data_IF_123399916420
#
_entry.id   IF_123399916420
#
_cell.length_a   1.000
_cell.length_b   1.000
_cell.length_c   1.000
_cell.angle_alpha   90.00
_cell.angle_beta   90.00
_cell.angle_gamma   90.00
#
_symmetry.space_group_name_H-M   'P 1'
#
loop_
_entity.id
_entity.type
_entity.pdbx_description
1 polymer ?
#
# COMPACT_ATOMS: atom_id res chain seq x y z
N UNK A 1 11.21 54.88 46.49
CA UNK A 1 10.75 54.90 45.38
C UNK A 1 11.39 53.83 44.18
N UNK A 2 11.01 53.00 43.23
CA UNK A 2 11.26 51.62 42.99
C UNK A 2 12.00 51.35 41.83
N UNK A 3 12.68 50.18 42.27
CA UNK A 3 13.45 49.32 41.12
C UNK A 3 12.41 49.07 39.84
N UNK A 4 12.65 49.19 38.70
CA UNK A 4 12.13 49.23 37.44
C UNK A 4 12.03 47.44 37.28
N UNK A 5 10.91 47.30 37.36
CA UNK A 5 10.60 45.14 36.84
C UNK A 5 10.05 45.50 35.38
N UNK A 6 10.93 46.05 34.54
CA UNK A 6 10.34 45.89 32.99
C UNK A 6 11.43 45.28 32.24
N UNK A 7 12.38 44.28 32.67
CA UNK A 7 13.11 43.18 31.67
C UNK A 7 12.97 42.04 31.87
N UNK A 8 12.12 41.19 31.05
CA UNK A 8 12.49 39.56 31.82
C UNK A 8 14.11 39.28 31.49
N UNK A 9 14.75 38.33 31.65
CA UNK A 9 15.86 37.38 31.53
C UNK A 9 15.90 37.26 30.22
N UNK A 10 17.18 38.06 29.38
CA UNK A 10 17.10 37.15 27.91
C UNK A 10 17.33 35.88 28.10
N UNK A 11 16.37 34.84 27.90
CA UNK A 11 16.65 33.80 27.94
C UNK A 11 16.92 33.57 26.35
N UNK A 12 18.21 33.09 26.57
CA UNK A 12 19.42 32.29 24.91
C UNK A 12 17.82 31.56 24.25
N UNK A 13 17.08 32.16 23.44
CA UNK A 13 16.62 31.31 22.46
C UNK A 13 17.54 30.48 21.98
N UNK A 14 17.81 29.28 22.22
CA UNK A 14 18.48 27.96 21.73
C UNK A 14 17.45 27.42 20.75
N UNK A 15 17.09 27.25 19.55
CA UNK A 15 16.48 27.37 18.70
C UNK A 15 16.74 25.55 18.30
N UNK A 16 16.12 24.68 19.11
CA UNK A 16 15.40 23.32 18.27
C UNK A 16 14.79 23.50 17.74
N UNK A 17 14.18 23.64 16.46
CA UNK A 17 13.90 23.98 15.87
C UNK A 17 12.98 22.47 15.70
N UNK A 18 11.77 22.84 16.39
CA UNK A 18 10.96 21.54 16.94
C UNK A 18 10.60 20.86 14.81
N UNK A 19 11.81 20.09 14.48
CA UNK A 19 11.71 19.18 13.56
C UNK A 19 10.00 18.08 13.74
N UNK A 20 8.74 19.16 12.96
CA UNK A 20 7.80 18.33 13.51
C UNK A 20 7.80 17.07 13.33
N UNK A 21 7.18 16.21 14.79
CA UNK A 21 7.20 15.15 15.42
C UNK A 21 7.16 13.97 14.04
N UNK A 22 8.27 13.73 13.74
CA UNK A 22 8.17 12.42 12.95
C UNK A 22 7.32 11.39 13.67
N UNK A 23 6.23 11.07 12.94
CA UNK A 23 5.32 9.95 14.03
C UNK A 23 6.38 8.66 14.01
N UNK A 24 7.19 8.22 14.66
CA UNK A 24 7.80 7.52 14.64
C UNK A 24 7.78 5.89 14.65
N UNK A 25 6.35 6.16 15.67
CA UNK A 25 5.38 4.89 15.76
C UNK A 25 4.64 4.43 14.49
N UNK A 26 4.39 5.15 13.68
CA UNK A 26 4.15 4.79 12.12
C UNK A 26 4.82 4.32 11.74
N UNK A 27 6.10 4.50 11.65
CA UNK A 27 7.46 4.42 10.80
C UNK A 27 7.89 3.10 11.06
N UNK A 28 7.80 2.44 12.69
CA UNK A 28 8.23 1.20 13.31
C UNK A 28 7.11 0.07 12.49
N UNK A 29 5.99 0.57 12.68
CA UNK A 29 5.00 0.02 12.18
C UNK A 29 5.25 -0.98 10.37
N UNK A 30 5.45 0.26 9.85
CA UNK A 30 5.95 -0.07 8.72
C UNK A 30 6.90 -0.88 8.15
N UNK A 31 8.14 -0.60 9.08
CA UNK A 31 9.59 -1.30 9.32
C UNK A 31 8.99 -2.71 9.34
N UNK A 32 8.05 -3.15 10.43
CA UNK A 32 7.45 -4.29 10.90
C UNK A 32 6.75 -4.94 9.98
N UNK A 33 6.07 -4.30 9.26
CA UNK A 33 5.20 -4.43 8.12
C UNK A 33 5.98 -5.16 6.72
N UNK A 34 7.24 -4.42 6.46
CA UNK A 34 8.15 -4.86 5.42
C UNK A 34 8.50 -6.00 5.84
N UNK A 35 9.17 -5.76 7.27
CA UNK A 35 10.54 -7.28 7.45
C UNK A 35 9.31 -8.44 7.33
N UNK A 36 8.06 -8.48 7.91
CA UNK A 36 6.91 -9.62 7.85
C UNK A 36 7.02 -9.92 6.72
N UNK A 37 7.04 -9.36 5.25
CA UNK A 37 7.07 -9.86 4.48
C UNK A 37 7.91 -10.48 3.41
N UNK A 38 8.68 -10.00 4.15
CA UNK A 38 10.75 -10.13 3.32
C UNK A 38 10.65 -11.68 4.30
N UNK A 39 10.13 -12.01 5.40
CA UNK A 39 10.13 -12.96 6.03
C UNK A 39 9.35 -13.99 5.28
N UNK A 40 7.91 -13.87 4.91
CA UNK A 40 7.12 -14.89 3.87
C UNK A 40 8.16 -15.22 2.34
N UNK A 41 8.15 -14.68 2.01
CA UNK A 41 8.86 -14.19 1.19
C UNK A 41 10.06 -15.15 0.63
N UNK A 42 11.12 -15.18 1.83
CA UNK A 42 12.09 -15.76 2.00
C UNK A 42 12.09 -17.35 2.78
N UNK A 43 10.82 -17.87 3.69
CA UNK A 43 10.10 -18.93 3.72
C UNK A 43 10.22 -19.54 2.65
N UNK A 44 9.53 -19.02 1.70
CA UNK A 44 9.34 -19.67 0.30
C UNK A 44 10.41 -20.43 -0.05
N UNK A 45 11.48 -19.63 0.05
CA UNK A 45 12.91 -20.71 -0.73
C UNK A 45 13.70 -21.06 0.29
N UNK A 46 13.77 -20.90 1.34
CA UNK A 46 14.64 -21.10 2.47
C UNK A 46 13.99 -22.39 3.37
N UNK A 47 12.66 -22.27 4.03
CA UNK A 47 11.64 -23.09 4.46
C UNK A 47 10.61 -23.72 3.84
N UNK A 48 10.27 -24.13 2.82
CA UNK A 48 9.12 -24.55 2.32
C UNK A 48 8.26 -25.43 3.24
N UNK A 49 8.70 -26.38 3.77
CA UNK A 49 8.36 -26.90 5.53
C UNK A 49 7.27 -26.46 5.97
N UNK A 50 8.43 -25.17 6.79
CA UNK A 50 7.60 -24.26 7.35
C UNK A 50 6.47 -23.26 6.74
N UNK A 51 6.45 -22.59 5.71
CA UNK A 51 5.66 -22.34 4.74
C UNK A 51 4.36 -23.13 4.66
N UNK A 52 4.68 -24.34 4.55
CA UNK A 52 3.33 -25.15 4.43
C UNK A 52 2.86 -25.85 5.78
N UNK A 53 3.41 -25.88 6.70
CA UNK A 53 2.61 -25.87 8.24
C UNK A 53 2.46 -24.61 8.86
N UNK A 54 2.84 -23.38 8.01
CA UNK A 54 1.94 -22.13 9.03
C UNK A 54 0.95 -21.24 8.10
N UNK A 55 1.08 -21.39 6.69
CA UNK A 55 0.37 -20.63 5.66
C UNK A 55 -1.16 -20.99 5.94
N UNK A 56 -1.67 -22.48 6.02
CA UNK A 56 -2.80 -22.47 6.55
C UNK A 56 -3.96 -21.69 7.84
N UNK A 57 -3.05 -21.60 8.86
CA UNK A 57 -3.06 -20.66 9.82
C UNK A 57 -2.68 -18.96 9.76
N UNK A 58 -1.91 -19.04 9.29
CA UNK A 58 -1.06 -17.60 9.18
C UNK A 58 -1.00 -17.10 8.07
N UNK A 59 -1.31 -16.10 7.06
CA UNK A 59 -0.14 -15.54 6.31
C UNK A 59 0.64 -14.48 6.61
N UNK A 60 1.79 -14.75 6.95
CA UNK A 60 2.61 -13.26 7.28
C UNK A 60 2.50 -12.15 6.12
N UNK A 61 2.52 -12.72 4.96
CA UNK A 61 2.47 -11.70 3.42
C UNK A 61 1.47 -10.66 4.17
N UNK A 62 0.09 -11.35 4.16
CA UNK A 62 -0.97 -10.64 3.82
C UNK A 62 -1.21 -9.61 5.25
N UNK A 63 -0.78 -10.48 6.16
CA UNK A 63 -0.91 -9.62 7.46
C UNK A 63 -0.15 -8.19 7.18
N UNK A 64 1.34 -8.11 7.22
CA UNK A 64 2.21 -7.39 6.54
C UNK A 64 1.52 -6.15 5.58
N UNK A 65 1.15 -6.71 4.44
CA UNK A 65 0.08 -5.88 3.63
C UNK A 65 -0.95 -5.22 4.13
N UNK A 66 -2.21 -6.25 5.11
CA UNK A 66 -2.47 -5.04 5.73
C UNK A 66 -2.32 -3.78 6.97
N UNK A 67 -1.32 -4.44 7.45
CA UNK A 67 -0.28 -3.00 8.70
C UNK A 67 0.14 -1.91 7.51
N UNK A 68 0.57 -2.19 6.08
CA UNK A 68 0.95 -1.00 5.69
C UNK A 68 -0.40 -0.06 4.88
N UNK A 69 -1.79 -1.06 4.49
CA UNK A 69 -2.74 -0.31 4.23
C UNK A 69 -3.76 0.31 5.30
N UNK A 70 -3.61 -0.18 6.67
CA UNK A 70 -3.67 0.83 7.85
C UNK A 70 -3.14 2.17 7.86
N UNK A 71 -1.43 1.94 7.91
CA UNK A 71 -0.35 3.08 7.89
C UNK A 71 -1.22 4.16 7.17
N UNK A 72 -1.06 3.66 5.49
CA UNK A 72 -1.22 4.25 4.22
C UNK A 72 -2.73 5.23 4.37
N UNK A 73 -3.90 4.64 4.97
CA UNK A 73 -5.16 4.99 5.34
C UNK A 73 -5.12 6.21 6.15
N UNK A 74 -4.40 6.28 7.65
CA UNK A 74 -4.06 7.07 8.72
C UNK A 74 -3.75 7.93 7.91
N UNK A 75 -2.07 8.08 7.46
CA UNK A 75 -1.10 9.24 6.72
C UNK A 75 -1.43 9.75 5.53
N UNK A 76 -2.54 9.27 4.46
CA UNK A 76 -2.52 10.10 3.29
C UNK A 76 -3.79 11.08 3.66
N UNK A 77 -4.83 10.99 3.68
CA UNK A 77 -5.81 11.84 4.05
C UNK A 77 -5.56 12.99 4.21
N UNK A 78 -4.80 12.94 5.57
CA UNK A 78 -3.89 13.88 6.36
C UNK A 78 -2.92 14.49 5.59
N UNK A 79 -2.13 14.21 4.82
CA UNK A 79 -1.04 14.72 4.01
C UNK A 79 -1.97 15.31 3.37
N UNK A 80 -2.82 15.45 2.40
CA UNK A 80 -3.92 16.31 1.06
C UNK A 80 -4.32 17.17 1.80
N UNK A 81 -4.64 17.48 2.89
CA UNK A 81 -4.93 18.08 3.87
C UNK A 81 -4.46 18.77 4.34
N UNK A 82 -3.35 19.29 4.78
CA UNK A 82 -2.39 19.83 5.39
C UNK A 82 -1.80 20.37 3.85
N UNK A 83 -1.47 19.92 2.88
CA UNK A 83 -0.88 20.68 1.69
C UNK A 83 -2.05 21.82 1.17
N UNK A 84 -3.44 21.10 1.11
CA UNK A 84 -4.49 22.15 0.68
C UNK A 84 -4.74 22.16 -1.23
N UNK A 85 -3.82 21.15 -1.70
CA UNK A 85 -3.77 20.98 -3.50
C UNK A 85 -3.68 19.81 -3.64
N UNK A 86 -4.27 19.18 -4.34
CA UNK A 86 -3.93 18.33 -5.31
C UNK A 86 -3.04 17.94 -6.40
N UNK A 87 -2.62 18.97 -6.76
CA UNK A 87 -1.44 19.34 -7.44
C UNK A 87 -0.06 18.81 -6.88
N UNK A 88 0.03 19.52 -5.63
CA UNK A 88 0.86 19.10 -4.42
C UNK A 88 0.98 18.03 -4.18
N UNK A 89 -0.41 16.87 -3.60
CA UNK A 89 -0.35 16.06 -3.49
C UNK A 89 0.23 15.04 -4.44
N UNK A 90 -0.11 14.89 -5.27
CA UNK A 90 0.13 14.04 -7.03
C UNK A 90 1.60 14.17 -7.05
N UNK A 91 2.17 15.56 -6.73
CA UNK A 91 3.79 15.70 -7.29
C UNK A 91 4.38 14.91 -6.07
N UNK A 92 3.68 14.91 -5.00
CA UNK A 92 4.67 14.41 -3.71
C UNK A 92 4.41 12.90 -3.68
N UNK A 93 3.39 12.12 -4.38
CA UNK A 93 3.25 10.56 -4.33
C UNK A 93 3.95 10.48 -5.72
N UNK A 94 4.45 10.80 -6.77
CA UNK A 94 4.82 11.15 -8.05
C UNK A 94 6.58 10.65 -7.75
N UNK A 95 7.37 11.41 -6.86
CA UNK A 95 8.40 11.87 -6.08
C UNK A 95 8.80 10.74 -5.35
N UNK A 96 7.40 10.55 -4.52
CA UNK A 96 8.14 9.19 -3.48
C UNK A 96 7.71 7.72 -4.12
N UNK A 97 7.16 7.96 -5.35
CA UNK A 97 7.03 6.22 -5.27
C UNK A 97 7.62 5.70 -7.05
N UNK A 98 7.76 6.67 -7.88
CA UNK A 98 7.88 6.35 -9.35
C UNK A 98 9.68 5.82 -9.66
N UNK A 99 10.24 6.81 -8.44
CA UNK A 99 11.35 6.81 -8.86
C UNK A 99 12.27 5.10 -8.37
N UNK A 100 11.47 4.74 -7.29
CA UNK A 100 12.04 3.56 -6.94
C UNK A 100 11.30 2.31 -7.47
N UNK A 101 10.19 2.64 -7.88
CA UNK A 101 9.52 1.53 -9.00
C UNK A 101 10.28 1.16 -9.90
N UNK A 102 10.68 2.81 -10.67
CA UNK A 102 11.61 2.62 -11.99
C UNK A 102 13.31 1.09 -11.63
N UNK A 103 13.34 1.52 -10.71
CA UNK A 103 14.85 1.57 -10.33
C UNK A 103 14.29 -0.39 -10.05
N UNK A 104 13.25 -0.80 -8.93
CA UNK A 104 13.21 -2.36 -9.31
C UNK A 104 12.50 -2.40 -10.46
N UNK A 105 11.62 -1.75 -11.67
CA UNK A 105 11.53 -2.79 -12.83
C UNK A 105 12.34 -2.91 -13.73
N UNK A 106 13.71 -1.68 -14.11
CA UNK A 106 15.26 -1.51 -14.20
C UNK A 106 15.65 -3.07 -13.73
N UNK A 107 15.66 -2.94 -12.87
CA UNK A 107 16.13 -4.22 -12.43
C UNK A 107 15.87 -5.65 -12.12
N UNK A 108 14.52 -5.53 -12.39
CA UNK A 108 13.97 -6.94 -13.03
C UNK A 108 14.00 -7.30 -14.25
N UNK A 109 14.49 -6.32 -15.37
CA UNK A 109 14.71 -6.36 -16.73
C UNK A 109 15.52 -7.09 -16.80
N UNK A 110 16.97 -6.07 -16.21
CA UNK A 110 18.11 -6.45 -16.18
C UNK A 110 18.45 -8.23 -15.70
N UNK A 111 17.90 -8.25 -14.23
CA UNK A 111 18.17 -9.20 -13.87
C UNK A 111 17.95 -10.70 -14.87
N UNK A 112 16.60 -10.61 -15.38
CA UNK A 112 16.04 -11.16 -16.33
C UNK A 112 16.73 -11.67 -17.82
N UNK A 113 17.12 -10.40 -18.14
CA UNK A 113 18.08 -10.28 -19.12
C UNK A 113 20.01 -11.19 -19.20
N UNK A 114 19.97 -10.81 -18.10
CA UNK A 114 21.21 -11.74 -17.31
C UNK A 114 21.09 -13.08 -17.29
N UNK A 115 20.16 -13.53 -17.25
CA UNK A 115 19.58 -14.92 -16.92
C UNK A 115 19.66 -14.73 -15.19
N UNK A 116 19.47 -14.16 -14.44
CA UNK A 116 19.88 -14.06 -12.96
C UNK A 116 18.29 -14.34 -12.34
N UNK A 117 17.42 -14.67 -13.15
CA UNK A 117 15.84 -14.76 -12.48
C UNK A 117 15.23 -14.77 -13.58
N UNK A 118 13.90 -15.49 -13.20
CA UNK A 118 12.81 -15.91 -14.11
C UNK A 118 12.46 -14.72 -15.39
N UNK A 119 12.86 -13.15 -15.05
CA UNK A 119 12.76 -12.72 -16.03
C UNK A 119 11.03 -11.60 -15.91
N UNK A 120 10.76 -11.23 -16.73
CA UNK A 120 9.51 -10.58 -16.98
C UNK A 120 8.37 -11.93 -17.44
N UNK A 121 6.92 -11.32 -16.93
CA UNK A 121 5.96 -12.45 -17.35
C UNK A 121 5.69 -12.39 -19.26
N UNK A 122 5.83 -13.63 -19.49
CA UNK A 122 5.76 -13.50 -21.17
C UNK A 122 4.66 -12.88 -21.68
N UNK A 123 3.79 -12.95 -20.99
CA UNK A 123 1.92 -12.12 -21.36
C UNK A 123 2.67 -10.81 -21.34
N UNK A 124 3.49 -9.89 -20.88
CA UNK A 124 4.12 -8.49 -21.29
C UNK A 124 4.88 -8.14 -22.65
N UNK A 125 5.01 -9.55 -23.01
CA UNK A 125 5.85 -9.28 -24.44
C UNK A 125 4.50 -9.20 -25.63
N UNK A 126 3.32 -9.75 -25.24
CA UNK A 126 2.17 -9.88 -26.42
C UNK A 126 1.41 -8.29 -26.54
N UNK A 127 1.34 -7.23 -25.53
CA UNK A 127 0.94 -6.23 -25.82
C UNK A 127 1.83 -5.32 -25.05
N UNK A 128 3.73 -5.27 -25.39
CA UNK A 128 3.94 -4.23 -24.79
C UNK A 128 3.83 -2.82 -24.01
N UNK A 129 3.02 -2.43 -25.33
CA UNK A 129 2.94 -0.41 -25.05
C UNK A 129 2.00 -0.50 -23.90
N UNK A 130 0.56 -1.51 -24.09
CA UNK A 130 -0.04 -1.57 -22.70
C UNK A 130 0.21 -2.13 -21.96
N UNK A 131 1.17 -3.23 -21.75
CA UNK A 131 1.58 -3.55 -20.87
C UNK A 131 2.29 -2.33 -19.51
N UNK A 132 2.77 -1.26 -20.51
CA UNK A 132 3.94 -0.42 -19.89
C UNK A 132 2.69 0.65 -19.99
N UNK A 133 1.43 1.02 -19.94
CA UNK A 133 0.73 1.94 -19.84
C UNK A 133 -0.03 1.68 -18.63
N UNK A 134 0.11 0.24 -18.56
CA UNK A 134 -0.78 0.23 -17.02
C UNK A 134 -0.03 -0.16 -15.95
N UNK A 135 1.35 -0.41 -16.18
CA UNK A 135 2.21 -0.20 -15.47
C UNK A 135 2.78 1.19 -14.95
N UNK A 136 3.01 2.36 -15.90
CA UNK A 136 3.05 3.65 -15.75
C UNK A 136 1.75 4.31 -14.76
N UNK A 137 0.28 3.57 -15.21
CA UNK A 137 -0.51 3.90 -14.25
C UNK A 137 -0.87 3.53 -12.86
N UNK A 138 0.56 2.53 -12.63
CA UNK A 138 0.23 1.65 -11.16
C UNK A 138 -0.81 0.82 -11.09
N UNK A 139 -1.82 0.63 -12.12
CA UNK A 139 -3.15 -0.16 -11.80
C UNK A 139 -3.07 -1.79 -12.79
N UNK A 140 -1.85 -1.91 -12.88
CA UNK A 140 -1.27 -3.30 -13.99
C UNK A 140 -2.23 -4.17 -13.15
N UNK A 141 -2.12 -4.47 -11.78
CA UNK A 141 -3.15 -5.95 -11.33
C UNK A 141 -4.66 -5.53 -11.34
N UNK A 142 -5.42 -4.66 -11.67
CA UNK A 142 -6.75 -4.09 -12.12
C UNK A 142 -7.03 -3.84 -12.99
N UNK A 143 -6.23 -3.65 -14.09
CA UNK A 143 -6.09 -3.84 -15.71
C UNK A 143 -6.40 -5.07 -16.48
N UNK A 144 -5.65 -6.46 -15.52
CA UNK A 144 -5.65 -7.63 -15.90
C UNK A 144 -4.29 -7.51 -16.70
N UNK A 145 -3.14 -6.76 -16.55
CA UNK A 145 -2.23 -6.99 -16.82
C UNK A 145 -1.18 -7.82 -16.17
N UNK A 146 -0.46 -8.61 -16.33
CA UNK A 146 0.87 -9.46 -15.06
C UNK A 146 1.51 -8.37 -14.24
N UNK A 147 2.10 -8.64 -13.31
CA UNK A 147 3.03 -7.72 -12.42
C UNK A 147 3.83 -8.31 -12.84
N UNK A 148 5.07 -6.90 -13.35
CA UNK A 148 6.49 -7.31 -13.56
C UNK A 148 7.13 -7.58 -12.56
N UNK A 149 6.91 -7.00 -11.27
CA UNK A 149 7.15 -7.70 -10.41
C UNK A 149 6.31 -8.01 -9.11
N UNK A 150 6.27 -9.51 -8.64
CA UNK A 150 4.71 -9.99 -7.96
C UNK A 150 4.24 -9.00 -7.50
N UNK A 151 5.07 -8.12 -6.12
CA UNK A 151 4.33 -7.37 -5.13
C UNK A 151 3.57 -5.93 -5.56
N UNK A 152 4.28 -5.79 -6.92
CA UNK A 152 3.36 -4.43 -7.47
C UNK A 152 1.43 -4.49 -7.61
N UNK A 153 0.95 -5.98 -7.03
CA UNK A 153 -0.29 -6.07 -7.00
C UNK A 153 -1.07 -4.28 -6.17
N UNK A 154 -0.30 -4.12 -4.69
CA UNK A 154 -0.44 -4.11 -3.45
C UNK A 154 -0.65 -2.33 -4.00
N UNK A 155 0.06 -2.24 -4.92
CA UNK A 155 0.48 -0.23 -5.26
C UNK A 155 -0.70 -0.14 -6.24
N UNK A 156 -1.30 -0.83 -6.89
CA UNK A 156 -2.54 -0.27 -7.51
C UNK A 156 -3.73 -0.33 -6.23
N UNK A 157 -3.97 -0.97 -5.54
CA UNK A 157 -4.89 -1.07 -4.05
C UNK A 157 -4.51 0.67 -3.82
N UNK A 158 -3.25 0.78 -3.45
CA UNK A 158 -3.29 1.65 -3.18
C UNK A 158 -2.89 2.90 -4.31
N UNK A 159 -2.96 2.84 -5.28
CA UNK A 159 -2.96 3.75 -6.48
C UNK A 159 -4.44 4.42 -5.99
N UNK A 160 -5.32 3.27 -6.06
CA UNK A 160 -6.81 3.32 -6.60
C UNK A 160 -7.30 4.28 -5.27
N UNK A 161 -6.89 3.67 -3.67
CA UNK A 161 -6.80 4.75 -2.41
C UNK A 161 -6.74 5.88 -2.81
N UNK A 162 -5.62 6.64 -3.42
CA UNK A 162 -5.17 7.90 -3.39
C UNK A 162 -6.48 8.94 -4.55
N UNK A 163 -6.56 8.19 -5.57
CA UNK A 163 -7.58 8.38 -6.76
C UNK A 163 -9.05 8.88 -5.81
N UNK A 164 -9.66 7.73 -5.02
CA UNK A 164 -10.76 7.75 -4.10
C UNK A 164 -10.39 9.14 -3.07
N UNK A 165 -9.47 9.27 -2.55
CA UNK A 165 -9.27 10.44 -1.37
C UNK A 165 -9.19 12.20 -2.08
N UNK A 166 -8.02 12.39 -3.33
CA UNK A 166 -8.67 13.20 -4.29
C UNK A 166 -9.88 13.32 -4.65
N UNK A 167 -10.71 12.29 -5.14
CA UNK A 167 -12.77 12.94 -5.72
C UNK A 167 -12.83 12.85 -4.62
N UNK A 168 -12.95 12.65 -3.50
CA UNK A 168 -13.72 12.67 -2.13
C UNK A 168 -13.14 14.29 -1.58
N UNK A 169 -11.66 14.58 -1.35
CA UNK A 169 -11.01 16.25 -1.56
C UNK A 169 -11.86 17.24 -2.19
N UNK A 170 -11.97 16.94 -3.56
CA UNK A 170 -12.16 17.66 -4.56
C UNK A 170 -13.87 17.64 -4.38
N UNK A 171 -14.25 16.64 -4.14
CA UNK A 171 -15.88 16.87 -3.77
C UNK A 171 -16.25 17.59 -2.28
N UNK A 172 -15.37 18.07 -1.54
CA UNK A 172 -15.87 18.77 -0.08
C UNK A 172 -15.92 17.82 0.78
N UNK A 173 -16.13 16.52 0.45
CA UNK A 173 -16.60 15.17 1.47
C UNK A 173 -15.55 14.65 2.10
N UNK A 174 -14.53 15.26 2.03
CA UNK A 174 -13.32 14.70 3.30
C UNK A 174 -13.76 14.45 4.43
N UNK A 175 -14.57 15.60 4.84
CA UNK A 175 -15.28 15.08 6.66
C UNK A 175 -16.05 13.98 7.05
N UNK A 176 -16.76 13.27 5.79
CA UNK A 176 -17.72 12.29 5.74
C UNK A 176 -16.59 10.98 5.27
N UNK A 177 -15.54 11.31 5.51
CA UNK A 177 -14.50 9.55 5.59
C UNK A 177 -15.32 8.53 6.08
N UNK A 178 -14.95 9.08 7.30
CA UNK A 178 -16.10 7.61 8.25
C UNK A 178 -17.09 6.80 7.15
N UNK A 179 -18.18 8.09 6.80
CA UNK A 179 -19.82 7.50 6.22
C UNK A 179 -19.06 6.98 4.80
N UNK A 180 -18.56 7.51 4.21
CA UNK A 180 -17.60 7.04 3.06
C UNK A 180 -16.82 5.61 2.80
N UNK A 181 -16.25 5.38 4.27
CA UNK A 181 -15.55 3.98 4.52
C UNK A 181 -16.92 3.27 4.82
N UNK A 182 -17.70 3.68 5.86
CA UNK A 182 -18.70 2.39 6.54
C UNK A 182 -19.67 2.53 5.12
N UNK A 183 -19.86 2.68 4.09
CA UNK A 183 -20.42 2.58 2.46
C UNK A 183 -19.68 1.72 1.47
N UNK A 184 -18.29 1.96 1.65
CA UNK A 184 -17.20 0.92 1.14
C UNK A 184 -17.64 -0.46 2.08
N UNK A 185 -17.31 -0.44 3.19
CA UNK A 185 -17.69 -1.84 4.02
C UNK A 185 -18.58 -2.44 4.01
N UNK A 186 -20.07 -1.50 3.93
CA UNK A 186 -21.12 -1.89 3.63
C UNK A 186 -21.33 -2.56 2.16
N UNK A 187 -20.79 -1.83 1.25
CA UNK A 187 -21.43 -2.47 -0.33
C UNK A 187 -20.13 -3.34 -0.35
N UNK A 188 -19.23 -3.45 0.20
CA UNK A 188 -18.62 -4.64 0.00
C UNK A 188 -19.24 -6.36 0.27
N UNK A 189 -19.77 -5.81 1.58
CA UNK A 189 -20.99 -7.28 1.82
C UNK A 189 -22.45 -7.61 1.45
N UNK A 190 -22.62 -6.22 0.94
CA UNK A 190 -23.67 -6.12 0.04
C UNK A 190 -23.11 -7.15 -1.38
N UNK A 191 -22.55 -6.33 -2.15
CA UNK A 191 -22.02 -6.64 -3.10
C UNK A 191 -21.42 -8.44 -3.09
N UNK A 192 -20.57 -9.06 -1.79
CA UNK A 192 -20.12 -10.02 -1.54
C UNK A 192 -21.01 -10.56 -0.92
N UNK A 193 -22.24 -10.51 -0.76
CA UNK A 193 -23.56 -11.66 -0.44
C UNK A 193 -24.32 -11.74 -2.11
N UNK A 194 -24.40 -10.54 -2.21
CA UNK A 194 -25.57 -10.54 -3.72
C UNK A 194 -25.31 -10.89 -5.16
N UNK A 195 -23.92 -10.83 -5.30
CA UNK A 195 -23.49 -11.33 -6.88
C UNK A 195 -21.83 -12.15 -6.99
N UNK A 196 -23.00 -13.31 -7.88
CA UNK A 196 -21.71 -14.55 -7.70
C UNK A 196 -20.20 -13.72 -8.57
N UNK A 197 -19.15 -14.38 -7.87
CA UNK A 197 -17.64 -14.06 -8.32
C UNK A 197 -17.79 -14.13 -9.51
N UNK A 198 -18.08 -14.72 -10.70
CA UNK A 198 -17.96 -15.34 -12.02
C UNK A 198 -18.76 -13.61 -12.78
N UNK A 199 -19.46 -13.51 -12.23
CA UNK A 199 -20.09 -12.40 -13.40
C UNK A 199 -18.54 -10.95 -12.74
N UNK A 200 -17.79 -11.39 -12.06
CA UNK A 200 -17.30 -9.86 -11.66
C UNK A 200 -15.87 -10.56 -11.37
N UNK A 201 -15.23 -11.62 -12.56
CA UNK A 201 -14.24 -11.72 -12.79
C UNK A 201 -13.56 -11.66 -14.29
N UNK A 202 -14.86 -10.63 -15.37
CA UNK A 202 -14.19 -11.21 -16.65
C UNK A 202 -13.08 -10.00 -16.53
N UNK A 203 -12.35 -10.44 -16.82
CA UNK A 203 -10.63 -9.67 -17.56
C UNK A 203 -10.94 -9.15 -18.94
N UNK A 204 -10.93 -8.32 -18.78
CA UNK A 204 -11.36 -7.03 -20.00
C UNK A 204 -10.65 -7.79 -21.66
N UNK A 205 -10.37 -7.55 -22.25
CA UNK A 205 -9.56 -7.36 -23.32
C UNK A 205 -8.94 -6.18 -23.77
N UNK A 206 -7.79 -6.16 -24.01
CA UNK A 206 -6.85 -5.27 -24.31
C UNK A 206 -7.15 -3.85 -24.55
N UNK A 207 -8.08 -3.98 -25.56
CA UNK A 207 -8.69 -2.42 -25.29
C UNK A 207 -8.59 -1.55 -24.33
N UNK A 208 -9.46 -1.79 -23.18
CA UNK A 208 -9.71 -1.19 -22.36
C UNK A 208 -8.17 -0.60 -21.83
N UNK A 209 -7.34 -0.80 -21.39
CA UNK A 209 -6.07 -0.09 -20.64
C UNK A 209 -6.20 1.16 -21.26
N UNK A 210 -5.77 1.39 -22.92
CA UNK A 210 -6.04 2.90 -23.48
C UNK A 210 -7.16 3.69 -22.78
N UNK A 211 -8.71 3.11 -22.58
CA UNK A 211 -9.59 3.66 -22.50
C UNK A 211 -9.39 4.11 -21.27
N UNK A 212 -9.07 3.62 -19.81
CA UNK A 212 -9.35 3.41 -18.99
C UNK A 212 -8.12 4.49 -18.53
N UNK A 213 -6.86 4.20 -18.70
CA UNK A 213 -5.82 5.59 -18.71
C UNK A 213 -6.58 6.82 -19.29
N UNK A 214 -7.10 7.35 -20.69
CA UNK A 214 -7.93 8.43 -21.11
C UNK A 214 -8.60 9.09 -20.34
N UNK A 215 -9.55 7.96 -19.48
CA UNK A 215 -10.49 8.37 -18.82
C UNK A 215 -9.84 8.73 -17.06
N UNK A 216 -8.90 7.94 -16.72
CA UNK A 216 -8.26 8.91 -15.53
C UNK A 216 -7.45 10.00 -15.85
N UNK A 217 -7.12 10.16 -16.82
CA UNK A 217 -6.52 11.24 -17.37
C UNK A 217 -7.18 12.59 -17.83
N UNK A 218 -8.62 12.51 -18.13
CA UNK A 218 -8.94 13.48 -18.01
C UNK A 218 -10.20 13.78 -16.90
N UNK A 219 -10.55 12.91 -15.83
CA UNK A 219 -11.03 12.42 -14.98
C UNK A 219 -10.46 13.36 -14.25
N UNK A 220 -8.46 13.52 -13.90
CA UNK A 220 -7.97 14.13 -13.19
C UNK A 220 -7.50 15.72 -13.59
N UNK A 221 -7.72 15.70 -15.10
CA UNK A 221 -7.81 16.88 -15.60
C UNK A 221 -9.20 18.22 -15.01
N UNK A 222 -10.29 17.28 -15.71
CA UNK A 222 -11.47 18.06 -15.11
C UNK A 222 -11.53 17.95 -13.40
N UNK A 223 -10.73 17.06 -12.58
CA UNK A 223 -11.20 17.66 -11.11
C UNK A 223 -10.02 19.13 -10.80
N UNK A 224 -9.38 19.73 -11.66
CA UNK A 224 -8.75 20.77 -11.46
C UNK A 224 -9.35 21.89 -11.85
N UNK A 225 -10.05 21.91 -12.77
CA UNK A 225 -11.35 22.93 -13.56
C UNK A 225 -11.81 23.63 -12.37
N UNK A 226 -11.65 25.30 -12.70
CA UNK A 226 -12.41 26.24 -12.13
C UNK A 226 -14.42 25.71 -12.19
N UNK A 227 -14.33 25.50 -13.37
CA UNK A 227 -15.96 25.15 -13.59
C UNK A 227 -16.84 23.93 -13.22
N UNK A 228 -17.63 23.90 -11.86
CA UNK A 228 -18.46 22.91 -10.89
C UNK A 228 -18.69 22.21 -11.47
N UNK A 229 -19.52 22.29 -12.91
CA UNK A 229 -19.96 21.11 -13.69
C UNK A 229 -18.22 20.10 -13.66
N UNK A 230 -17.93 20.65 -14.30
CA UNK A 230 -16.73 20.18 -15.20
C UNK A 230 -15.96 19.08 -13.96
N UNK A 231 -15.71 20.20 -13.22
CA UNK A 231 -15.20 19.42 -11.75
C UNK A 231 -15.72 18.44 -10.92
N UNK A 232 -17.73 18.57 -11.28
CA UNK A 232 -18.14 17.48 -10.72
C UNK A 232 -18.09 16.23 -11.77
N UNK A 233 -17.99 16.41 -12.67
CA UNK A 233 -18.23 15.43 -14.01
C UNK A 233 -16.63 14.19 -13.52
N UNK A 234 -15.23 15.59 -13.11
CA UNK A 234 -14.23 14.42 -13.26
C UNK A 234 -14.38 13.68 -11.75
N UNK A 235 -14.83 14.35 -10.72
CA UNK A 235 -14.78 13.52 -9.07
C UNK A 235 -15.55 12.06 -10.20
N UNK A 236 -16.70 12.41 -9.84
CA UNK A 236 -17.70 11.39 -11.02
C UNK A 236 -16.44 9.97 -11.60
N UNK A 237 -16.30 11.07 -12.55
CA UNK A 237 -15.55 9.65 -13.41
C UNK A 237 -14.43 9.18 -12.79
N UNK A 238 -13.75 9.39 -12.05
CA UNK A 238 -12.54 8.56 -11.53
C UNK A 238 -13.11 7.73 -10.41
N UNK A 239 -13.87 8.19 -9.42
CA UNK A 239 -14.49 7.57 -8.52
C UNK A 239 -15.20 6.32 -9.54
N UNK A 240 -16.11 6.10 -10.57
CA UNK A 240 -16.45 5.12 -10.93
C UNK A 240 -15.45 4.13 -11.52
N UNK A 241 -14.78 4.65 -12.08
CA UNK A 241 -13.54 4.01 -12.64
C UNK A 241 -12.61 3.26 -11.64
N UNK A 242 -12.27 3.82 -10.60
CA UNK A 242 -11.65 3.58 -9.59
C UNK A 242 -12.19 2.23 -8.79
N UNK A 243 -13.46 2.48 -8.89
CA UNK A 243 -14.96 1.67 -8.23
C UNK A 243 -15.27 0.43 -9.19
N UNK A 244 -15.29 0.72 -10.24
CA UNK A 244 -15.03 0.00 -11.24
C UNK A 244 -14.31 -0.96 -11.53
N UNK A 245 -12.76 -1.00 -11.45
CA UNK A 245 -11.45 -1.69 -11.58
C UNK A 245 -11.36 -2.36 -10.43
N UNK A 246 -11.68 -2.06 -8.90
CA UNK A 246 -11.87 -2.75 -7.97
C UNK A 246 -12.97 -3.87 -7.72
N UNK A 247 -14.31 -3.81 -8.07
CA UNK A 247 -15.34 -5.05 -8.35
C UNK A 247 -15.04 -5.70 -9.69
N UNK A 248 -14.51 -5.41 -10.57
CA UNK A 248 -14.94 -5.79 -12.17
C UNK A 248 -13.57 -6.79 -12.55
N UNK A 249 -12.63 -6.16 -12.33
CA UNK A 249 -11.27 -6.77 -12.89
C UNK A 249 -9.77 -6.92 -11.91
N UNK A 250 -10.19 -7.35 -10.48
CA UNK A 250 -9.73 -7.24 -9.40
C UNK A 250 -8.71 -8.74 -9.09
N UNK A 251 -7.47 -9.20 -9.31
CA UNK A 251 -6.73 -10.30 -9.25
C UNK A 251 -7.44 -11.38 -8.29
N UNK A 252 -7.78 -10.51 -6.77
CA UNK A 252 -7.60 -11.23 -5.26
C UNK A 252 -9.84 -11.14 -5.40
N UNK A 253 -10.41 -11.34 -6.28
CA UNK A 253 -11.90 -10.88 -6.06
C UNK A 253 -11.90 -9.28 -5.70
N UNK A 254 -13.46 -9.17 -6.00
CA UNK A 254 -14.08 -7.96 -5.34
C UNK A 254 -14.29 -7.35 -4.16
N UNK A 255 -14.63 -8.59 -3.35
CA UNK A 255 -14.55 -8.60 -1.56
C UNK A 255 -13.24 -8.24 -0.89
N UNK A 256 -12.57 -8.87 -1.67
CA UNK A 256 -10.91 -8.73 -1.09
C UNK A 256 -10.45 -7.53 -1.24
N UNK A 257 -11.25 -7.08 -2.41
CA UNK A 257 -10.39 -5.56 -2.96
C UNK A 257 -11.19 -4.74 -2.02
N UNK A 258 -12.51 -4.32 -1.74
CA UNK A 258 -13.23 -3.48 -0.88
C UNK A 258 -13.36 -3.87 0.19
N UNK A 259 -12.61 -5.12 1.03
CA UNK A 259 -12.24 -5.03 2.30
C UNK A 259 -11.23 -4.29 2.58
N UNK A 260 -10.05 -4.22 1.57
CA UNK A 260 -8.73 -3.44 1.77
C UNK A 260 -8.85 -2.09 1.61
N UNK A 261 -9.65 -1.47 0.62
CA UNK A 261 -10.25 -0.15 0.65
C UNK A 261 -10.65 0.37 1.87
N UNK A 262 -12.17 -0.77 2.46
CA UNK A 262 -12.80 -0.73 3.65
C UNK A 262 -11.23 -0.28 5.31
N UNK A 263 -10.31 -1.29 5.02
CA UNK A 263 -9.51 -0.99 5.81
C UNK A 263 -8.55 0.52 5.83
N UNK A 264 -8.35 0.44 4.80
CA UNK A 264 -7.76 1.99 4.49
C UNK A 264 -8.35 2.65 4.47
N UNK A 265 -9.42 3.23 4.60
CA UNK A 265 -10.53 4.44 4.80
C UNK A 265 -10.96 4.21 6.35
N UNK A 266 -10.59 3.47 7.35
CA UNK A 266 -10.66 3.09 8.53
C UNK A 266 -9.24 3.47 9.72
N UNK A 267 -8.55 3.65 8.35
CA UNK A 267 -7.29 4.11 9.33
C UNK A 267 -7.32 5.45 9.19
N UNK A 268 -7.72 5.83 7.65
CA UNK A 268 -8.83 7.71 7.66
C UNK A 268 -9.70 7.90 8.99
N UNK A 269 -10.35 7.34 9.65
CA UNK A 269 -11.58 7.45 10.78
C UNK A 269 -10.76 7.70 11.49
N UNK A 270 -10.01 6.25 11.87
CA UNK A 270 -9.27 6.49 13.25
C UNK A 270 -8.32 7.96 13.40
N UNK A 271 -7.71 8.46 12.42
CA UNK A 271 -7.00 9.39 12.21
C UNK A 271 -8.20 10.88 12.53
N UNK A 272 -8.87 10.95 11.95
CA UNK A 272 -10.11 11.60 12.34
C UNK A 272 -10.69 11.64 13.65
N UNK A 273 -11.07 10.73 14.39
CA UNK A 273 -11.23 10.79 15.85
C UNK A 273 -10.12 11.29 16.60
N UNK A 274 -8.63 10.76 16.54
CA UNK A 274 -8.12 11.67 17.39
C UNK A 274 -7.62 12.74 16.89
N UNK A 275 -7.77 13.39 15.63
CA UNK A 275 -8.22 15.04 15.45
C UNK A 275 -9.64 15.73 15.44
N UNK A 276 -10.11 15.24 16.36
CA UNK A 276 -11.00 15.16 17.39
C UNK A 276 -12.45 15.83 15.99
N UNK A 277 -12.54 15.60 15.07
CA UNK A 277 -13.47 15.53 13.25
C UNK A 277 -14.31 14.87 13.42
N UNK A 278 -14.50 13.52 14.01
CA UNK A 278 -15.16 12.58 14.01
C UNK A 278 -16.14 12.28 15.47
N UNK A 279 -17.28 11.93 15.48
CA UNK A 279 -17.66 11.65 16.59
C UNK A 279 -17.28 10.13 17.14
N UNK A 280 -17.45 9.84 18.14
CA UNK A 280 -15.78 8.56 18.83
C UNK A 280 -17.08 7.28 18.04
N UNK A 281 -18.73 7.31 18.11
CA UNK A 281 -19.61 5.89 17.98
C UNK A 281 -19.57 5.28 16.19
N UNK A 282 -19.54 6.53 15.10
CA UNK A 282 -19.14 5.75 14.56
C UNK A 282 -17.74 5.26 13.70
N UNK A 283 -16.73 5.69 14.38
CA UNK A 283 -15.80 5.48 13.88
C UNK A 283 -15.24 4.04 15.01
N UNK A 284 -15.75 3.83 15.86
CA UNK A 284 -15.81 2.44 16.96
C UNK A 284 -16.50 1.58 16.14
N UNK A 285 -17.43 1.93 15.37
CA UNK A 285 -18.53 1.13 14.33
C UNK A 285 -17.45 0.63 13.86
N UNK A 286 -16.78 1.50 12.63
CA UNK A 286 -15.88 1.30 11.78
C UNK A 286 -15.13 0.52 12.27
N UNK A 287 -14.20 0.16 13.13
CA UNK A 287 -12.89 -0.30 13.84
C UNK A 287 -13.66 -1.76 14.70
N UNK A 288 -14.92 -1.79 14.41
CA UNK A 288 -15.61 -3.21 15.18
C UNK A 288 -16.02 -3.68 13.60
N UNK A 289 -16.89 -2.71 12.77
CA UNK A 289 -17.37 -3.36 12.12
C UNK A 289 -16.44 -3.72 10.53
N UNK A 290 -15.29 -3.14 10.63
CA UNK A 290 -14.74 -3.58 9.07
C UNK A 290 -13.93 -4.60 9.37
N UNK A 291 -13.31 -5.04 10.76
CA UNK A 291 -12.69 -6.28 11.00
C UNK A 291 -13.72 -7.44 10.71
N UNK A 292 -14.91 -7.25 11.56
CA UNK A 292 -15.99 -8.37 11.69
C UNK A 292 -16.45 -8.71 10.17
N UNK A 293 -16.63 -7.61 9.54
CA UNK A 293 -16.96 -8.25 8.16
C UNK A 293 -15.84 -8.96 7.26
N UNK A 294 -14.62 -8.42 7.66
CA UNK A 294 -13.45 -9.47 6.54
C UNK A 294 -13.76 -10.53 7.39
N UNK A 295 -13.69 -10.64 8.58
CA UNK A 295 -14.07 -12.49 9.22
C UNK A 295 -15.34 -12.72 8.48
N UNK A 296 -16.18 -12.28 8.22
CA UNK A 296 -17.65 -13.12 8.09
C UNK A 296 -17.51 -13.35 6.49
N UNK A 297 -16.96 -12.17 5.83
CA UNK A 297 -16.87 -12.48 4.55
C UNK A 297 -15.55 -14.00 4.16
N UNK A 298 -14.80 -13.79 4.75
CA UNK A 298 -14.09 -15.08 5.24
C UNK A 298 -14.85 -15.90 5.56
N UNK A 299 -15.48 -16.74 6.08
CA UNK A 299 -15.80 -18.00 6.66
C UNK A 299 -17.33 -18.35 6.31
N UNK A 300 -17.66 -17.50 4.79
CA UNK A 300 -18.87 -17.29 4.00
C UNK A 300 -19.06 -17.81 2.47
N UNK A 301 -17.76 -17.63 2.05
CA UNK A 301 -17.23 -17.79 0.50
C UNK A 301 -17.41 -18.88 -0.03
N UNK A 302 -18.28 -19.40 -0.72
CA UNK A 302 -18.35 -21.16 -0.57
C UNK A 302 -17.13 -21.39 -1.70
N UNK A 303 -16.00 -22.94 -1.61
CA UNK A 303 -14.99 -23.02 -2.07
C UNK A 303 -14.34 -23.61 -3.77
N UNK A 304 -15.91 -23.01 -4.33
CA UNK A 304 -16.45 -23.64 -5.31
C UNK A 304 -16.39 -23.33 -6.88
N UNK A 305 -16.66 -21.63 -6.75
CA UNK A 305 -16.63 -20.71 -7.38
C UNK A 305 -15.89 -19.83 -7.80
N UNK A 306 -14.41 -19.80 -7.27
CA UNK A 306 -13.21 -18.58 -7.16
C UNK A 306 -11.98 -19.68 -7.74
N UNK A 307 -12.37 -20.46 -8.33
CA UNK A 307 -11.65 -20.81 -9.57
C UNK A 307 -10.57 -20.36 -10.93
N UNK A 308 -10.00 -19.10 -10.86
CA UNK A 308 -8.68 -19.11 -11.39
C UNK A 308 -7.89 -18.06 -10.46
N UNK A 309 -8.25 -17.46 -9.16
CA UNK A 309 -7.26 -16.83 -8.73
C UNK A 309 -6.62 -17.77 -7.18
N UNK A 310 -7.72 -18.04 -6.56
CA UNK A 310 -7.46 -18.75 -5.21
C UNK A 310 -8.35 -19.98 -4.70
N UNK A 311 -8.13 -21.27 -4.27
CA UNK A 311 -9.15 -22.23 -3.82
C UNK A 311 -9.77 -21.27 -2.81
N UNK A 312 -9.06 -20.97 -1.91
CA UNK A 312 -9.69 -20.60 -0.86
C UNK A 312 -9.98 -18.96 -0.85
N UNK A 313 -10.62 -18.17 -1.31
CA UNK A 313 -10.33 -17.00 -1.30
C UNK A 313 -10.39 -16.10 0.00
N UNK A 314 -10.59 -16.67 1.19
CA UNK A 314 -11.18 -15.81 2.22
C UNK A 314 -11.29 -16.82 3.64
N UNK A 315 -9.90 -17.36 3.28
CA UNK A 315 -9.96 -18.48 4.74
C UNK A 315 -9.49 -18.19 6.35
N UNK A 316 -9.49 -18.94 7.05
CA UNK A 316 -8.96 -18.57 8.38
C UNK A 316 -7.90 -17.76 8.74
N UNK A 317 -6.77 -18.25 7.51
CA UNK A 317 -5.60 -17.74 7.15
C UNK A 317 -5.58 -15.91 7.29
N UNK A 318 -6.55 -15.71 6.21
CA UNK A 318 -6.84 -14.33 5.92
C UNK A 318 -7.73 -13.40 7.25
N UNK A 319 -8.45 -14.01 8.05
CA UNK A 319 -9.23 -13.61 8.94
C UNK A 319 -7.92 -13.12 10.21
N UNK A 320 -7.30 -14.05 10.33
CA UNK A 320 -6.38 -13.93 11.73
C UNK A 320 -5.42 -12.62 11.20
N UNK A 321 -4.74 -13.10 9.57
CA UNK A 321 -4.11 -11.91 9.58
C UNK A 321 -4.75 -10.84 9.14
N UNK A 322 -5.88 -10.37 9.02
CA UNK A 322 -6.38 -9.53 9.03
C UNK A 322 -6.68 -9.04 10.58
N UNK A 323 -7.16 -9.68 11.66
CA UNK A 323 -7.22 -9.37 12.75
C UNK A 323 -5.95 -8.95 13.34
N UNK A 324 -4.85 -9.37 13.06
CA UNK A 324 -3.80 -9.29 13.65
C UNK A 324 -2.77 -7.68 13.45
N UNK A 325 -3.23 -7.47 12.12
CA UNK A 325 -3.22 -6.40 11.44
C UNK A 325 -3.46 -5.42 12.24
N UNK A 326 -4.82 -5.75 12.60
CA UNK A 326 -5.44 -4.50 13.56
C UNK A 326 -5.25 -4.51 14.86
N UNK A 327 -4.99 -5.47 15.32
CA UNK A 327 -4.37 -5.12 16.10
C UNK A 327 -3.04 -4.56 16.82
N UNK A 328 -2.00 -5.26 15.67
CA UNK A 328 -0.40 -4.30 15.75
C UNK A 328 -1.36 -2.75 15.66
N UNK A 329 -1.85 -2.49 14.36
CA UNK A 329 -2.15 -1.58 14.34
C UNK A 329 -2.70 -0.26 15.30
N UNK A 330 -3.64 -0.78 16.15
CA UNK A 330 -4.09 -0.40 17.35
C UNK A 330 -2.99 -0.31 19.20
N UNK A 331 -2.60 -1.02 19.04
CA UNK A 331 -0.98 -1.33 19.87
C UNK A 331 -0.25 -0.44 19.26
N UNK A 332 0.45 -0.29 18.18
CA UNK A 332 1.12 0.99 17.78
C UNK A 332 0.63 2.27 17.95
N UNK A 333 -1.01 2.60 17.78
CA UNK A 333 -1.51 3.61 18.43
C UNK A 333 -1.54 4.14 19.65
N UNK A 334 -1.97 2.99 20.37
CA UNK A 334 -1.40 3.17 21.82
C UNK A 334 -0.16 3.56 22.29
N UNK A 335 0.85 3.10 21.59
CA UNK A 335 2.17 3.40 21.97
C UNK A 335 2.69 4.28 21.48
N UNK A 336 1.98 5.19 20.45
CA UNK A 336 2.16 5.99 20.31
C UNK A 336 2.99 7.30 20.18
N UNK A 337 2.88 7.70 21.95
CA UNK A 337 3.66 8.76 23.09
C UNK A 337 4.93 8.13 23.43
N UNK A 338 5.25 6.48 23.20
CA UNK A 338 6.49 5.69 23.59
C UNK A 338 7.31 6.25 22.60
N UNK A 339 9.07 5.95 23.05
CA UNK A 339 10.26 6.28 22.11
C UNK A 339 9.79 4.72 21.27
N UNK A 340 10.05 4.30 20.31
CA UNK A 340 10.33 3.43 19.59
C UNK A 340 11.88 2.97 19.28
N UNK A 341 11.71 1.73 18.85
CA UNK A 341 13.05 1.05 19.02
C UNK A 341 13.60 1.92 17.52
N UNK A 342 15.16 1.72 17.41
CA UNK A 342 15.80 2.42 16.49
C UNK A 342 15.85 2.29 14.76
N UNK A 343 16.37 0.90 15.06
CA UNK A 343 16.25 -0.02 14.13
C UNK A 343 14.86 -0.48 13.44
N UNK A 344 13.75 -0.37 14.33
CA UNK A 344 12.30 -0.06 13.53
C UNK A 344 11.89 0.43 12.95
N UNK A 345 12.31 1.65 13.63
CA UNK A 345 11.83 3.06 12.77
C UNK A 345 12.40 3.15 11.38
N UNK A 346 14.03 2.67 11.59
CA UNK A 346 14.86 2.68 10.36
C UNK A 346 14.83 1.58 9.28
N UNK A 347 14.09 0.21 9.84
CA UNK A 347 13.59 -0.01 8.55
C UNK A 347 12.21 0.58 8.18
N UNK A 348 11.52 1.26 8.71
CA UNK A 348 10.71 1.78 8.11
C UNK A 348 10.65 2.78 7.08
N UNK A 349 11.62 3.45 7.32
CA UNK A 349 12.06 4.54 6.21
C UNK A 349 12.60 4.35 5.09
N UNK A 350 13.50 2.91 5.14
CA UNK A 350 13.49 2.24 3.91
C UNK A 350 12.50 1.73 3.31
N UNK A 351 11.45 1.41 3.98
CA UNK A 351 10.38 0.02 3.97
C UNK A 351 9.67 -0.13 2.89
N UNK A 352 9.87 1.14 1.91
CA UNK A 352 9.66 1.24 0.02
C UNK A 352 10.22 0.54 -0.92
N UNK A 353 11.75 0.91 -0.50
CA UNK A 353 12.46 0.19 -1.12
C UNK A 353 12.30 -1.39 -0.75
N UNK A 354 12.74 -1.70 0.53
CA UNK A 354 12.50 -2.67 1.04
C UNK A 354 11.73 -4.18 0.28
N UNK A 355 10.47 -3.16 0.50
CA UNK A 355 9.05 -4.01 -0.28
C UNK A 355 9.38 -4.16 -2.18
N UNK A 356 10.29 -2.96 -2.25
CA UNK A 356 9.91 -3.24 -4.14
C UNK A 356 11.26 -4.49 -4.58
N UNK A 357 12.61 -4.34 -3.64
CA UNK A 357 13.52 -4.71 -3.97
C UNK A 357 13.57 -5.96 -3.37
N UNK A 358 13.11 -6.80 -2.90
CA UNK A 358 13.14 -8.28 -1.86
C UNK A 358 13.04 -9.75 -3.02
N UNK A 359 12.22 -9.16 -3.83
CA UNK A 359 11.55 -10.34 -4.52
C UNK A 359 12.97 -10.82 -5.46
N UNK A 360 12.92 -9.53 -6.05
CA UNK A 360 14.51 -9.84 -7.25
C UNK A 360 15.58 -10.33 -6.56
N UNK A 361 16.13 -8.97 -5.58
CA UNK A 361 16.82 -9.95 -4.52
C UNK A 361 16.90 -11.74 -4.39
N UNK A 362 15.72 -12.02 -3.96
CA UNK A 362 15.67 -13.13 -3.42
C UNK A 362 16.19 -14.23 -4.57
N UNK A 363 15.51 -13.88 -5.83
CA UNK A 363 15.61 -14.34 -6.99
C UNK A 363 17.09 -14.45 -7.80
N UNK A 364 17.48 -13.41 -7.15
CA UNK A 364 18.96 -13.32 -8.01
C UNK A 364 19.63 -14.36 -7.19
N UNK A 365 19.32 -14.32 -5.57
CA UNK A 365 20.41 -14.91 -4.54
C UNK A 365 20.10 -16.19 -5.01
N UNK A 366 18.61 -17.01 -5.42
CA UNK A 366 18.85 -18.30 -5.44
C UNK A 366 18.83 -18.61 -6.55
N UNK A 367 19.19 -17.66 -8.18
CA UNK A 367 19.78 -18.14 -8.97
C UNK A 367 21.14 -18.25 -8.92
N UNK A 368 22.00 -17.64 -8.35
CA UNK A 368 23.35 -17.58 -7.82
C UNK A 368 23.87 -18.74 -7.21
N UNK A 369 22.26 -19.23 -6.37
CA UNK A 369 22.87 -20.72 -5.55
C UNK A 369 22.88 -22.18 -6.76
N UNK A 370 22.49 -21.78 -7.60
CA UNK A 370 22.52 -23.08 -8.64
C UNK A 370 21.63 -24.23 -8.27
N UNK A 371 21.40 -23.76 -6.56
CA UNK A 371 20.67 -25.49 -6.16
C UNK A 371 19.43 -24.70 -5.01
N UNK A 372 18.25 -25.85 -4.88
CA UNK A 372 17.09 -25.33 -4.26
C UNK A 372 17.56 -25.21 -2.91
N UNK A 373 17.84 -23.78 -2.46
CA UNK A 373 18.27 -23.97 -1.21
C UNK A 373 17.39 -24.34 0.07
N UNK A 374 15.89 -24.45 0.15
CA UNK A 374 15.57 -25.60 0.86
C UNK A 374 15.69 -27.40 0.74
N UNK A 375 16.41 -27.93 0.06
CA UNK A 375 16.88 -28.98 0.35
C UNK A 375 18.75 -28.93 1.00
N UNK A 376 18.81 -27.84 1.11
CA UNK A 376 20.59 -27.51 2.31
C UNK A 376 20.74 -28.13 3.49
N UNK A 377 21.48 -28.87 3.91
CA UNK A 377 21.78 -28.48 5.63
C UNK A 377 21.61 -27.15 6.30
N UNK A 378 20.72 -27.12 7.74
CA UNK A 378 20.27 -26.64 8.60
C UNK A 378 21.60 -25.03 8.29
N UNK A 379 22.52 -25.49 8.60
CA UNK A 379 23.94 -24.29 8.70
C UNK A 379 23.99 -23.92 7.61
N UNK A 380 23.83 -24.33 6.54
CA UNK A 380 24.16 -23.83 5.08
C UNK A 380 22.77 -22.67 4.78
N UNK A 381 21.60 -22.77 5.06
CA UNK A 381 20.48 -22.13 5.15
C UNK A 381 20.33 -21.35 6.00
N UNK A 382 20.50 -21.28 7.21
CA UNK A 382 20.97 -20.09 8.20
C UNK A 382 21.82 -18.95 7.54
N UNK A 383 23.14 -19.21 7.05
CA UNK A 383 24.07 -18.43 6.41
C UNK A 383 23.77 -17.68 5.00
N UNK A 384 22.59 -18.40 4.33
CA UNK A 384 22.03 -18.40 3.29
C UNK A 384 20.71 -17.16 3.34
N UNK A 385 20.25 -17.40 4.76
CA UNK A 385 19.37 -16.35 5.40
C UNK A 385 19.60 -14.83 5.64
N UNK A 386 20.91 -15.58 5.91
CA UNK A 386 22.34 -13.95 6.80
C UNK A 386 22.38 -13.17 5.29
N UNK A 387 23.09 -14.38 4.41
CA UNK A 387 23.17 -13.33 3.33
C UNK A 387 22.10 -12.59 2.80
N UNK A 388 20.81 -13.64 2.32
CA UNK A 388 19.49 -12.62 2.01
C UNK A 388 18.99 -11.46 2.90
N UNK A 389 18.62 -11.65 4.14
CA UNK A 389 18.73 -10.29 4.58
C UNK A 389 19.82 -9.03 4.81
N UNK A 390 20.80 -9.67 5.19
CA UNK A 390 21.95 -8.23 4.55
C UNK A 390 21.84 -7.91 3.05
N UNK A 391 21.66 -8.66 2.20
CA UNK A 391 21.35 -8.16 0.69
C UNK A 391 20.54 -7.26 0.85
N UNK A 392 19.16 -8.14 1.13
CA UNK A 392 18.30 -7.05 0.93
C UNK A 392 17.76 -5.77 1.95
N UNK A 393 18.59 -5.77 3.14
CA UNK A 393 18.48 -4.91 4.04
C UNK A 393 19.52 -3.81 2.79
N UNK A 394 20.54 -4.08 2.60
CA UNK A 394 21.61 -3.62 1.80
C UNK A 394 21.44 -2.72 0.13
N UNK A 395 20.70 -3.36 -0.48
CA UNK A 395 20.18 -2.77 -1.46
C UNK A 395 19.04 -1.58 -1.28
N UNK A 396 18.14 -1.71 -0.31
CA UNK A 396 16.55 -1.43 0.47
C UNK A 396 17.37 0.24 0.61
N UNK A 397 18.34 0.23 1.56
CA UNK A 397 19.13 0.88 2.22
C UNK A 397 20.07 2.34 1.51
N UNK A 398 20.86 1.72 -0.24
CA UNK A 398 21.35 1.92 -1.07
C UNK A 398 19.87 2.78 -2.18
N UNK A 399 18.76 2.19 -2.45
CA UNK A 399 17.91 2.57 -3.36
C UNK A 399 17.71 3.70 -2.47
N UNK A 400 17.08 4.08 -1.00
CA UNK A 400 16.32 4.55 -0.14
C UNK A 400 17.56 6.21 -0.13
N UNK A 401 18.82 5.63 0.11
CA UNK A 401 19.60 6.64 -0.17
C UNK A 401 20.25 7.90 -1.36
N UNK A 402 20.17 6.50 -2.12
CA UNK A 402 20.67 7.61 -3.34
C UNK A 402 19.20 7.40 -4.39
N UNK A 403 18.44 6.98 -4.44
CA UNK A 403 17.28 7.19 -5.52
C UNK A 403 16.05 8.13 -4.47
N UNK A 404 15.50 7.27 -3.47
CA UNK A 404 14.04 7.88 -2.87
C UNK A 404 14.17 9.35 -2.49
N UNK A 405 15.64 9.51 -1.58
CA UNK A 405 15.88 10.54 -1.09
C UNK A 405 16.18 11.63 -1.97
N UNK A 406 16.68 11.69 -2.39
CA UNK A 406 17.00 12.82 -3.60
C UNK A 406 16.08 13.51 -4.43
N UNK A 407 15.13 12.37 -4.70
CA UNK A 407 13.70 12.36 -5.66
C UNK A 407 12.88 13.42 -4.55
N UNK A 408 12.45 12.79 -3.71
CA UNK A 408 11.23 13.39 -2.63
C UNK A 408 12.64 15.06 -2.23
N UNK A 409 13.65 14.99 -2.15
CA UNK A 409 14.17 16.56 -2.16
C UNK A 409 13.79 17.14 -3.09
N UNK A 410 13.98 16.92 -4.46
CA UNK A 410 13.64 17.51 -5.70
C UNK A 410 12.05 17.58 -5.73
N UNK A 411 10.89 16.61 -5.43
CA UNK A 411 9.75 16.60 -5.42
C UNK A 411 9.26 18.12 -4.31
N UNK A 412 9.82 18.23 -3.16
CA UNK A 412 9.40 19.46 -2.24
C UNK A 412 10.08 20.51 -3.16
N UNK A 413 11.20 20.63 -3.90
CA UNK A 413 11.34 22.28 -4.56
C UNK A 413 10.55 22.25 -5.37
N UNK A 414 10.14 21.85 -6.24
CA UNK A 414 9.52 21.40 -7.44
C UNK A 414 7.91 22.21 -7.42
N UNK A 415 7.43 21.59 -5.58
CA UNK A 415 6.18 21.94 -5.23
C UNK A 415 6.31 23.31 -4.48
N UNK A 416 7.18 23.82 -4.20
CA UNK A 416 7.52 24.82 -2.92
C UNK A 416 7.21 26.29 -4.00
N UNK A 417 8.04 26.10 -5.01
CA UNK A 417 7.79 27.18 -6.22
C UNK A 417 6.91 27.77 -7.00
N UNK A 418 5.51 27.42 -6.62
CA UNK A 418 4.47 27.73 -7.48
C UNK A 418 3.70 27.35 -5.81
#
# INVERSE_FOLDING_TARGET
MPSNTLTPPQTQIGSRTEKASRMDWLDALRGLAAIVVVFEHSLDVLLPEVRGAASPWFDFGRYGVFVFFLVSGYVVPFSLERRGSVRRFWAGRFFRLYPAWCVSLLLAVTLGAAGMSYGLPAALGERPWASALAHMTMLQDLLGVPNAVNVYWTLSYEMVFYLLVTAMFVAGVHRSSARVALGFGVGAAILGVALPSSLLASRWPGGTILAAALLLAAGLAAMVSRRRAVRRTGVALVAALALGLLVLDSRIGAIESLCIIATMFAGTAVRGIQDGRLRTWPAIAMVAVVPAFSLVAGMRTPTSLALNANPNPLGVDWSIAVGAAWLTFLAGLALRHRPMPRALVWSGMVSYSLYLLHPLVIQALWHAAGREPGGLPGPIRMMWGVVLVTTVLGSAALAHRYVEIPAQRLGRRVTARR
#
